data_IF_291549751864
#
_entry.id   IF_291549751864
#
_cell.length_a   1.000
_cell.length_b   1.000
_cell.length_c   1.000
_cell.angle_alpha   90.00
_cell.angle_beta   90.00
_cell.angle_gamma   90.00
#
_symmetry.space_group_name_H-M   'P 1'
#
loop_
_entity.id
_entity.type
_entity.pdbx_description
1 polymer ?
#
# COMPACT_ATOMS: atom_id res chain seq x y z
N UNK A 1 4.68 -6.79 22.29
CA UNK A 1 5.68 -7.25 21.50
C UNK A 1 5.65 -6.46 19.72
N UNK A 2 4.14 -6.88 19.27
CA UNK A 2 4.12 -6.13 17.89
C UNK A 2 3.88 -4.63 18.09
N UNK A 3 3.44 -4.37 18.99
CA UNK A 3 3.33 -2.72 19.37
C UNK A 3 5.05 -2.23 19.33
N UNK A 4 5.53 -2.52 19.44
CA UNK A 4 7.37 -1.90 20.02
C UNK A 4 7.73 -1.73 18.54
N UNK A 5 7.68 -3.18 17.80
CA UNK A 5 8.17 -2.96 16.41
C UNK A 5 7.58 -1.60 15.44
N UNK A 6 5.97 -1.78 15.61
CA UNK A 6 5.37 -1.17 14.73
C UNK A 6 5.34 0.84 15.19
N UNK A 7 5.62 1.33 16.61
CA UNK A 7 5.81 2.06 17.34
C UNK A 7 7.66 2.73 16.33
N UNK A 8 8.65 1.80 16.48
CA UNK A 8 9.55 2.53 16.18
C UNK A 8 9.58 2.15 15.09
N UNK A 9 8.94 1.45 14.01
CA UNK A 9 8.50 1.63 12.60
C UNK A 9 8.21 3.74 12.54
N UNK A 10 7.23 3.42 12.80
CA UNK A 10 6.82 5.35 12.94
C UNK A 10 7.91 6.04 13.09
N UNK A 11 8.88 5.69 14.57
CA UNK A 11 9.58 6.58 14.78
C UNK A 11 10.84 6.98 14.00
N UNK A 12 11.32 5.63 12.98
CA UNK A 12 12.18 5.48 12.11
C UNK A 12 11.73 6.12 10.90
N UNK A 13 10.79 6.25 10.49
CA UNK A 13 9.96 6.39 9.32
C UNK A 13 8.98 7.30 9.45
N UNK A 14 9.16 8.21 9.91
CA UNK A 14 7.80 9.39 9.98
C UNK A 14 7.64 10.75 9.17
N UNK A 15 8.67 10.87 8.66
CA UNK A 15 9.17 11.38 7.20
C UNK A 15 7.97 11.04 5.91
N UNK A 16 8.49 9.13 6.24
CA UNK A 16 7.51 9.07 4.83
C UNK A 16 6.17 8.23 4.70
N UNK A 17 5.70 8.38 5.86
CA UNK A 17 4.29 7.80 7.03
C UNK A 17 3.32 8.76 7.21
N UNK A 18 1.82 8.42 6.60
CA UNK A 18 1.14 9.33 7.46
C UNK A 18 -0.45 8.22 7.08
N UNK A 19 -1.14 8.25 8.13
CA UNK A 19 -2.74 7.74 7.71
C UNK A 19 -2.77 7.27 8.88
N UNK A 20 -3.67 5.85 9.14
CA UNK A 20 -3.75 4.92 9.93
C UNK A 20 -2.55 4.77 10.70
N UNK A 21 -2.60 5.00 11.76
CA UNK A 21 -1.41 3.77 12.97
C UNK A 21 -1.44 2.83 13.53
N UNK A 22 -2.78 1.84 12.54
CA UNK A 22 -2.85 0.56 12.92
C UNK A 22 -2.18 0.02 11.43
N UNK A 23 -1.87 0.65 10.30
CA UNK A 23 -1.18 -0.12 9.37
C UNK A 23 -1.67 -1.36 8.68
N UNK A 24 -2.66 -1.64 9.33
CA UNK A 24 -3.48 -2.70 8.59
C UNK A 24 -3.29 -3.19 7.12
N UNK A 25 -2.65 -1.74 6.70
CA UNK A 25 -3.01 -1.50 4.67
C UNK A 25 -1.54 -1.04 4.65
N UNK A 26 -0.87 -1.27 3.75
CA UNK A 26 0.42 -0.41 3.26
C UNK A 26 0.24 0.25 1.93
N UNK A 27 0.11 1.21 1.56
CA UNK A 27 -0.04 1.87 0.86
C UNK A 27 1.15 2.59 0.03
N UNK A 28 2.01 1.80 -0.46
CA UNK A 28 3.58 2.46 -1.36
C UNK A 28 2.96 3.25 -2.54
N UNK A 29 3.97 4.31 -2.29
CA UNK A 29 3.76 5.83 -3.98
C UNK A 29 5.11 5.83 -3.90
N UNK A 30 5.53 6.42 -4.90
CA UNK A 30 6.68 7.25 -5.74
C UNK A 30 6.70 8.41 -4.41
N UNK A 31 6.34 9.25 -4.71
CA UNK A 31 6.37 10.84 -4.08
C UNK A 31 5.39 10.80 -3.57
N UNK A 32 4.42 10.07 -2.58
CA UNK A 32 3.24 10.64 -2.19
C UNK A 32 2.06 10.47 -2.62
N UNK A 33 0.77 10.23 -2.18
CA UNK A 33 -0.75 10.00 -2.84
C UNK A 33 -1.57 11.56 -2.63
N UNK A 34 -2.13 11.43 -3.37
CA UNK A 34 -3.37 12.82 -3.83
C UNK A 34 -3.97 12.26 -2.06
N UNK A 35 -4.55 13.48 -2.31
CA UNK A 35 -6.13 12.96 -1.21
C UNK A 35 -6.95 12.58 -1.68
N UNK A 36 -7.13 12.85 -3.08
CA UNK A 36 -8.46 12.07 -3.90
C UNK A 36 -8.15 10.75 -3.69
N UNK A 37 -6.60 10.22 -4.41
CA UNK A 37 -6.36 8.73 -4.12
C UNK A 37 -6.68 8.64 -2.46
N UNK A 38 -6.06 9.23 -1.90
CA UNK A 38 -6.06 8.54 0.02
C UNK A 38 -7.66 8.30 0.13
N UNK A 39 -8.35 9.08 -0.14
CA UNK A 39 -9.61 8.79 0.41
C UNK A 39 -10.33 7.64 -0.58
N UNK A 40 -10.49 7.39 -2.05
CA UNK A 40 -10.38 6.12 -2.30
C UNK A 40 -9.67 5.61 -2.65
N UNK A 41 -9.05 4.83 -1.69
CA UNK A 41 -7.89 3.82 -0.74
C UNK A 41 -9.11 3.55 0.38
N UNK A 42 -8.99 4.53 1.49
CA UNK A 42 -9.69 4.40 2.87
C UNK A 42 -11.25 3.96 2.42
N UNK A 43 -12.00 4.61 1.33
CA UNK A 43 -13.08 3.97 1.24
C UNK A 43 -13.12 2.26 0.61
N UNK A 44 -12.04 2.28 -0.26
CA UNK A 44 -12.32 0.74 -0.90
C UNK A 44 -11.80 -0.48 0.17
N UNK A 45 -11.00 -0.11 0.93
CA UNK A 45 -10.44 -1.08 2.19
C UNK A 45 -11.57 -0.99 3.39
N UNK A 46 -12.89 0.06 3.52
CA UNK A 46 -13.82 0.26 4.53
C UNK A 46 -14.57 -1.10 4.06
N UNK A 47 -14.80 -0.95 2.20
CA UNK A 47 -15.70 -1.93 1.86
C UNK A 47 -15.48 -3.58 1.87
N UNK A 48 -13.98 -3.50 1.89
CA UNK A 48 -13.76 -4.84 2.19
C UNK A 48 -13.17 -5.29 3.71
N UNK A 49 -14.20 -4.58 4.50
CA UNK A 49 -14.18 -4.92 6.02
C UNK A 49 -12.90 -4.49 6.86
N UNK A 50 -11.86 -4.05 6.41
CA UNK A 50 -10.56 -3.18 7.20
C UNK A 50 -11.05 -1.90 7.80
N UNK A 51 -12.34 -1.38 7.56
CA UNK A 51 -12.35 0.18 8.50
C UNK A 51 -12.01 0.96 7.84
N UNK A 52 -12.56 2.89 7.86
CA UNK A 52 -12.39 3.57 7.15
C UNK A 52 -11.06 4.44 7.31
N UNK A 53 -10.10 4.16 8.25
CA UNK A 53 -8.75 4.66 8.69
C UNK A 53 -7.63 3.41 9.26
N UNK A 54 -7.48 2.31 7.83
CA UNK A 54 -7.16 1.00 7.51
C UNK A 54 -5.81 1.22 7.04
N UNK A 55 -5.67 2.44 5.95
CA UNK A 55 -4.91 2.51 5.20
C UNK A 55 -3.62 3.55 6.24
N UNK A 56 -2.59 3.01 5.69
CA UNK A 56 -0.92 3.76 6.36
C UNK A 56 -0.55 3.86 4.52
N UNK A 57 -0.34 5.10 4.38
CA UNK A 57 0.43 5.81 3.08
C UNK A 57 2.27 5.65 3.23
N UNK A 58 2.73 5.23 2.43
CA UNK A 58 4.07 5.18 2.42
C UNK A 58 4.86 5.64 1.63
N UNK A 59 5.22 7.01 1.12
CA UNK A 59 6.29 7.28 0.39
C UNK A 59 7.56 6.72 0.33
N UNK A 60 7.65 6.15 -0.94
CA UNK A 60 9.41 5.60 -1.09
C UNK A 60 10.34 5.94 -2.12
N UNK A 61 9.73 6.98 -2.31
CA UNK A 61 11.14 8.06 -2.71
C UNK A 61 12.19 8.06 -1.41
N UNK A 62 13.49 8.70 -1.97
CA UNK A 62 14.30 8.17 -0.74
C UNK A 62 14.82 7.43 -0.42
N UNK A 63 14.25 5.84 0.54
CA UNK A 63 14.26 5.00 0.56
C UNK A 63 15.40 3.81 -0.29
N UNK A 64 16.09 3.24 0.27
CA UNK A 64 16.68 2.46 -0.60
C UNK A 64 15.94 0.66 -0.06
N UNK A 65 16.50 -0.60 -0.84
CA UNK A 65 15.37 -1.11 -0.60
C UNK A 65 15.69 -1.86 0.27
N UNK A 66 16.21 -1.65 1.53
CA UNK A 66 17.03 -2.26 2.82
C UNK A 66 15.68 -1.10 3.90
N UNK A 67 15.50 -0.10 3.83
CA UNK A 67 15.07 0.56 4.31
C UNK A 67 13.45 0.54 4.15
N UNK A 68 13.18 0.48 3.11
CA UNK A 68 11.72 -0.08 2.50
C UNK A 68 11.59 -1.17 3.12
N UNK A 69 12.40 -2.47 3.44
CA UNK A 69 11.70 -3.71 3.43
C UNK A 69 11.81 -3.27 5.38
N UNK A 70 12.77 -2.65 5.87
CA UNK A 70 12.17 -2.44 7.46
C UNK A 70 11.17 -1.17 7.51
N UNK A 71 10.98 -0.86 6.96
CA UNK A 71 9.83 0.30 6.97
C UNK A 71 8.78 -0.70 6.67
N UNK A 72 8.38 -1.88 5.84
CA UNK A 72 6.68 -2.37 5.44
C UNK A 72 7.07 -3.31 6.43
N UNK A 73 8.23 -3.97 7.09
CA UNK A 73 8.19 -5.45 7.79
C UNK A 73 8.12 -4.98 9.61
N UNK A 74 8.23 -3.40 9.60
CA UNK A 74 7.72 -2.74 11.33
C UNK A 74 6.62 -2.79 10.62
N UNK A 75 5.73 -2.14 10.30
CA UNK A 75 4.34 -1.74 10.06
C UNK A 75 3.76 -3.17 9.85
N UNK A 76 4.01 -4.30 9.68
CA UNK A 76 3.39 -5.67 9.41
C UNK A 76 1.99 -5.60 8.75
N UNK A 77 2.30 -5.26 7.76
CA UNK A 77 0.60 -4.87 7.47
C UNK A 77 0.27 -6.33 6.68
N UNK A 78 -0.99 -6.64 6.29
CA UNK A 78 -1.92 -7.81 6.08
C UNK A 78 -1.78 -7.56 4.65
N UNK A 79 -1.83 -6.57 3.61
CA UNK A 79 -1.75 -6.33 2.46
C UNK A 79 -1.39 -4.95 1.80
N UNK A 80 -0.44 -5.07 0.60
CA UNK A 80 0.19 -4.28 0.13
C UNK A 80 -0.31 -3.61 -0.83
N UNK A 81 -0.54 -2.17 -1.52
CA UNK A 81 -1.13 -1.64 -2.79
C UNK A 81 -0.11 -0.43 -2.94
N UNK A 82 0.24 -0.69 -4.46
CA UNK A 82 1.34 0.09 -4.96
C UNK A 82 0.28 0.98 -5.75
N UNK A 83 0.84 2.54 -5.57
CA UNK A 83 -0.02 3.38 -6.21
C UNK A 83 0.19 3.59 -7.76
N UNK A 84 1.62 3.07 -7.86
CA UNK A 84 2.39 3.38 -9.19
C UNK A 84 3.13 2.70 -9.67
N UNK A 85 3.85 2.64 -10.63
CA UNK A 85 4.96 1.98 -10.99
C UNK A 85 6.47 1.68 -9.77
N UNK A 86 6.19 2.81 -9.90
CA UNK A 86 7.63 3.33 -8.98
C UNK A 86 7.88 2.55 -7.35
N UNK A 87 6.79 2.61 -6.74
CA UNK A 87 6.41 1.91 -5.52
C UNK A 87 6.41 0.38 -6.20
N UNK A 88 5.53 -0.16 -7.53
CA UNK A 88 5.75 -1.31 -7.65
C UNK A 88 6.95 -2.13 -7.86
N UNK A 89 8.11 -1.23 -8.65
CA UNK A 89 9.21 -1.98 -8.44
C UNK A 89 10.38 -1.83 -7.38
N UNK A 90 10.04 -0.66 -6.55
CA UNK A 90 10.82 -0.33 -4.98
C UNK A 90 10.30 -1.44 -4.23
N UNK A 91 9.43 -2.03 -4.28
CA UNK A 91 8.95 -2.77 -3.18
C UNK A 91 9.46 -4.57 -4.02
N UNK A 92 9.10 -4.55 -5.24
CA UNK A 92 10.18 -5.70 -5.99
C UNK A 92 11.27 -5.93 -5.73
N UNK A 93 11.98 -4.73 -5.86
CA UNK A 93 13.57 -5.31 -5.50
C UNK A 93 13.22 -5.47 -3.60
N UNK A 94 13.25 -4.62 -2.80
CA UNK A 94 13.09 -4.75 -1.29
C UNK A 94 12.58 -6.48 -1.23
N UNK A 95 12.03 -6.57 -1.36
CA UNK A 95 10.96 -8.33 -1.30
C UNK A 95 12.04 -9.43 -2.12
N UNK A 96 12.85 -8.58 -3.60
CA UNK A 96 13.02 -9.55 -4.51
C UNK A 96 12.31 -10.74 -4.98
N UNK A 97 10.90 -10.27 -5.41
CA UNK A 97 10.05 -10.98 -6.22
C UNK A 97 9.26 -10.13 -7.11
N UNK A 98 8.38 -10.91 -8.06
CA UNK A 98 7.69 -9.38 -8.92
C UNK A 98 6.82 -8.87 -7.70
N UNK A 99 6.22 -7.80 -8.59
CA UNK A 99 4.85 -6.74 -7.86
C UNK A 99 4.43 -6.47 -9.16
N UNK A 100 3.50 -7.43 -10.31
CA UNK A 100 3.13 -7.03 -11.01
C UNK A 100 1.95 -6.50 -11.18
N UNK A 101 1.82 -5.16 -12.18
CA UNK A 101 0.88 -4.28 -12.07
C UNK A 101 -0.59 -4.84 -12.72
N UNK A 102 -1.61 -4.07 -12.64
CA UNK A 102 -2.50 -4.72 -13.09
C UNK A 102 -3.25 -5.71 -12.80
N UNK A 103 -2.74 -7.02 -11.79
CA UNK A 103 -3.28 -7.66 -11.67
C UNK A 103 -2.83 -8.25 -9.89
N UNK A 104 -3.63 -8.94 -9.43
CA UNK A 104 -3.22 -9.68 -7.94
C UNK A 104 -1.90 -10.29 -7.93
N UNK A 105 -1.07 -10.43 -6.88
CA UNK A 105 0.18 -10.76 -6.69
C UNK A 105 0.36 -11.22 -5.14
N UNK A 106 1.26 -11.48 -4.98
CA UNK A 106 2.27 -12.00 -3.35
C UNK A 106 3.55 -11.36 -3.22
N UNK A 107 3.67 -10.45 -2.18
CA UNK A 107 5.20 -10.35 -1.77
C UNK A 107 5.29 -10.69 -0.25
N UNK A 108 6.41 -11.41 -0.23
CA UNK A 108 6.68 -12.18 1.23
C UNK A 108 5.08 -12.88 2.33
N UNK A 109 4.51 -13.64 1.31
CA UNK A 109 3.27 -14.00 1.55
C UNK A 109 2.15 -13.26 1.78
N UNK A 110 2.11 -12.36 1.85
CA UNK A 110 0.97 -10.86 1.86
C UNK A 110 0.50 -10.93 0.30
N UNK A 111 -1.11 -10.38 0.63
CA UNK A 111 -1.65 -10.25 -0.93
C UNK A 111 -1.18 -8.58 -1.45
N UNK A 112 -0.61 -8.76 -2.53
CA UNK A 112 -0.62 -7.33 -3.02
C UNK A 112 -0.89 -6.98 -4.59
N UNK A 113 -1.68 -5.37 -4.66
CA UNK A 113 -2.17 -5.40 -6.24
C UNK A 113 -1.02 -4.01 -6.43
N UNK A 114 -0.83 -3.75 -7.85
CA UNK A 114 -0.10 -2.47 -8.02
C UNK A 114 -0.93 -2.04 -9.16
N UNK A 115 -0.83 -0.78 -9.49
CA UNK A 115 -1.40 -0.02 -10.31
C UNK A 115 -0.18 0.64 -11.14
N UNK A 116 -0.46 1.09 -12.52
CA UNK A 116 0.48 2.13 -13.14
C UNK A 116 0.66 3.65 -12.75
N UNK A 117 -0.57 4.32 -12.63
CA UNK A 117 -0.39 5.48 -11.84
C UNK A 117 -2.38 5.30 -11.56
N UNK A 118 -2.71 5.02 -9.80
CA UNK A 118 -3.98 4.84 -9.58
C UNK A 118 -4.12 6.32 -9.61
N UNK A 119 -3.40 7.64 -9.38
CA UNK A 119 -4.48 8.57 -9.25
C UNK A 119 -4.97 9.47 -10.81
N UNK A 120 -4.14 9.34 -11.94
CA UNK A 120 -4.51 9.61 -13.33
C UNK A 120 -5.88 8.47 -13.69
N UNK A 121 -5.93 7.11 -13.08
CA UNK A 121 -6.88 6.16 -13.44
C UNK A 121 -8.11 6.92 -12.49
N UNK A 122 -8.27 7.34 -11.74
CA UNK A 122 -9.54 8.03 -10.90
C UNK A 122 -9.98 9.06 -11.74
N UNK A 123 -9.40 9.61 -12.64
CA UNK A 123 -9.80 10.48 -13.78
C UNK A 123 -10.86 9.88 -14.82
N UNK A 124 -10.50 8.59 -15.52
CA UNK A 124 -11.28 8.16 -16.54
C UNK A 124 -12.10 6.79 -16.07
N UNK A 125 -13.22 6.74 -16.34
CA UNK A 125 -14.49 5.92 -16.03
C UNK A 125 -13.90 4.41 -16.18
N UNK A 126 -13.53 4.11 -17.09
CA UNK A 126 -13.22 2.46 -17.48
C UNK A 126 -12.31 2.47 -16.74
N UNK A 127 -10.91 2.96 -16.43
CA UNK A 127 -9.57 2.98 -15.95
C UNK A 127 -10.22 2.87 -14.36
N UNK A 128 -10.69 3.74 -13.71
CA UNK A 128 -11.73 3.70 -12.44
C UNK A 128 -12.47 2.46 -12.01
N UNK A 129 -13.29 1.70 -12.90
CA UNK A 129 -13.70 0.65 -12.86
C UNK A 129 -12.74 -0.51 -12.68
N UNK A 130 -11.60 -0.72 -13.45
CA UNK A 130 -10.56 -1.56 -13.33
C UNK A 130 -9.82 -1.60 -12.07
N UNK A 131 -9.44 -0.33 -11.72
CA UNK A 131 -9.09 0.12 -10.53
C UNK A 131 -9.70 -1.01 -9.40
N UNK A 132 -11.56 -0.27 -9.09
CA UNK A 132 -11.96 -0.76 -7.50
C UNK A 132 -12.24 -2.69 -8.38
N UNK A 133 -11.67 -3.00 -9.42
CA UNK A 133 -11.93 -4.47 -10.04
C UNK A 133 -10.75 -5.53 -9.39
N UNK A 134 -9.91 -4.62 -9.31
CA UNK A 134 -7.86 -4.97 -8.78
C UNK A 134 -7.99 -4.76 -7.27
N UNK A 135 -8.81 -3.70 -6.85
CA UNK A 135 -9.01 -3.78 -5.13
C UNK A 135 -9.81 -4.76 -4.49
N UNK A 136 -11.05 -5.13 -4.93
CA UNK A 136 -11.27 -6.51 -4.58
C UNK A 136 -10.85 -7.28 -5.20
N UNK A 137 -9.83 -7.68 -5.62
CA UNK A 137 -9.00 -9.14 -5.38
C UNK A 137 -8.26 -8.99 -4.23
N UNK A 138 -7.39 -8.26 -3.09
CA UNK A 138 -7.35 -8.01 -1.68
C UNK A 138 -8.45 -8.53 -1.15
N UNK A 139 -7.91 -9.53 0.06
CA UNK A 139 -8.30 -10.22 0.64
C UNK A 139 -9.70 -9.78 1.77
N UNK A 140 -10.58 -9.85 2.20
CA UNK A 140 -11.55 -9.04 3.10
C UNK A 140 -11.21 -9.69 4.29
N UNK A 141 -11.57 -8.61 5.47
CA UNK A 141 -11.09 -8.61 6.84
C UNK A 141 -12.26 -8.63 7.90
N UNK A 142 -12.02 -9.65 8.98
CA UNK A 142 -13.44 -10.09 9.56
C UNK A 142 -14.33 -10.90 8.78
N UNK A 143 -13.91 -11.83 7.95
CA UNK A 143 -14.51 -13.21 7.47
C UNK A 143 -13.60 -14.16 7.74
#
# INVERSE_FOLDING_TARGET
MYEVALDEAWELFDEHLDGARSALVCVASGNGSSERSRAALNSAMASLGYGSGACTFAAVEGLDDQALFLLVEGLDPLCLIATDSTAAAALGRAYRCEVPLGKPGRAFGRSVVAFRDFDAMLDDGQDKQIAWALLKKLPRFGE
#
